data_IF_347929443102
#
_entry.id   IF_347929443102
#
_cell.length_a   1.000
_cell.length_b   1.000
_cell.length_c   1.000
_cell.angle_alpha   90.00
_cell.angle_beta   90.00
_cell.angle_gamma   90.00
#
_symmetry.space_group_name_H-M   'P 1'
#
loop_
_entity.id
_entity.type
_entity.pdbx_description
1 polymer ?
#
# COMPACT_ATOMS: atom_id res chain seq x y z
N UNK A 1 0.65 1.19 -35.42
CA UNK A 1 -0.32 1.36 -35.53
C UNK A 1 -1.71 -0.18 -35.14
N UNK A 2 -1.88 -0.02 -33.81
CA UNK A 2 -3.22 -1.23 -33.21
C UNK A 2 -3.29 -0.30 -32.12
N UNK A 3 -4.99 -0.18 -32.88
CA UNK A 3 -5.66 1.32 -32.02
C UNK A 3 -6.71 0.56 -30.82
N UNK A 4 -6.64 0.47 -29.30
CA UNK A 4 -6.96 0.22 -28.71
C UNK A 4 -8.41 1.18 -28.32
N UNK A 5 -9.75 0.68 -28.80
CA UNK A 5 -10.55 1.22 -28.64
C UNK A 5 -11.54 0.68 -26.70
N UNK A 6 -11.24 1.71 -26.32
CA UNK A 6 -12.29 2.27 -24.37
C UNK A 6 -13.67 1.61 -25.09
N UNK A 7 -13.97 0.59 -24.04
CA UNK A 7 -15.41 0.21 -24.25
C UNK A 7 -15.73 0.99 -23.11
N UNK A 8 -16.31 2.22 -23.03
CA UNK A 8 -17.24 2.53 -21.68
C UNK A 8 -18.64 2.05 -21.84
N UNK A 9 -19.22 1.16 -20.72
CA UNK A 9 -20.54 1.12 -20.37
C UNK A 9 -21.31 2.48 -19.57
N UNK A 10 -22.55 3.00 -19.77
CA UNK A 10 -23.21 3.71 -19.18
C UNK A 10 -24.25 2.73 -18.23
N UNK A 11 -23.91 3.60 -16.96
CA UNK A 11 -25.19 3.40 -15.83
C UNK A 11 -26.33 3.54 -16.44
N UNK A 12 -27.51 2.77 -15.93
CA UNK A 12 -28.86 2.73 -16.50
C UNK A 12 -29.62 3.22 -14.85
N UNK A 13 -30.16 4.48 -15.08
CA UNK A 13 -31.13 5.04 -14.26
C UNK A 13 -32.02 4.69 -14.11
N UNK A 14 -33.11 4.39 -12.75
CA UNK A 14 -34.07 3.85 -12.13
C UNK A 14 -35.31 5.06 -13.03
N UNK A 15 -36.46 4.24 -13.22
CA UNK A 15 -37.59 4.69 -14.36
C UNK A 15 -38.91 4.32 -13.43
N UNK A 16 -39.63 4.96 -12.61
CA UNK A 16 -40.89 4.58 -12.34
C UNK A 16 -41.71 4.84 -13.44
N UNK A 17 -42.40 4.05 -14.09
CA UNK A 17 -44.15 4.46 -14.47
C UNK A 17 -44.80 3.67 -14.74
N UNK A 18 -46.06 4.33 -14.44
CA UNK A 18 -47.57 3.47 -14.05
C UNK A 18 -48.37 2.58 -15.07
N UNK A 19 -49.03 1.73 -14.44
CA UNK A 19 -50.52 1.13 -14.72
C UNK A 19 -50.94 1.79 -16.03
N UNK A 20 -51.21 0.71 -16.92
CA UNK A 20 -52.95 0.41 -17.58
C UNK A 20 -53.57 -0.86 -17.73
N UNK A 21 -55.10 -0.43 -17.79
CA UNK A 21 -55.76 -1.42 -17.26
C UNK A 21 -56.64 -1.55 -18.79
N UNK A 22 -57.11 -3.01 -19.02
CA UNK A 22 -58.63 -3.42 -19.49
C UNK A 22 -58.25 -4.58 -19.97
N UNK A 23 -59.00 -5.49 -20.11
CA UNK A 23 -60.52 -5.92 -19.87
C UNK A 23 -60.46 -6.85 -21.63
N UNK A 24 -61.50 -7.43 -21.25
CA UNK A 24 -62.33 -8.50 -21.11
C UNK A 24 -61.95 -9.95 -21.37
N UNK A 25 -63.02 -10.76 -21.02
CA UNK A 25 -63.86 -11.25 -20.34
C UNK A 25 -64.01 -12.97 -20.80
N UNK A 26 -64.88 -13.33 -19.68
CA UNK A 26 -65.77 -14.70 -19.62
C UNK A 26 -66.75 -15.09 -18.93
N UNK A 27 -68.14 -14.44 -18.39
CA UNK A 27 -69.07 -14.42 -17.91
C UNK A 27 -69.53 -16.05 -18.23
N UNK A 28 -70.15 -16.97 -17.31
CA UNK A 28 -70.89 -16.51 -15.87
C UNK A 28 -71.21 -17.94 -15.43
N UNK A 29 -71.73 -17.93 -14.15
CA UNK A 29 -72.72 -18.21 -13.60
C UNK A 29 -73.27 -17.78 -11.56
N UNK A 30 -73.99 -17.08 -11.64
CA UNK A 30 -74.59 -16.74 -10.93
C UNK A 30 -75.32 -17.97 -10.02
N UNK A 31 -75.65 -18.05 -7.97
CA UNK A 31 -76.05 -17.78 -7.44
C UNK A 31 -75.74 -18.15 -5.87
N UNK A 32 -77.11 -17.41 -5.20
CA UNK A 32 -76.69 -17.42 -3.92
C UNK A 32 -77.80 -19.17 -3.75
N UNK A 33 -76.88 -19.71 -2.88
CA UNK A 33 -77.42 -20.77 -2.15
C UNK A 33 -76.37 -21.20 -1.80
N UNK A 34 -75.77 -21.31 -0.16
CA UNK A 34 -76.52 -21.59 0.94
C UNK A 34 -76.16 -20.57 2.01
N UNK A 35 -77.04 -20.34 2.88
CA UNK A 35 -77.21 -19.36 4.10
C UNK A 35 -77.39 -21.19 4.74
N UNK A 36 -76.97 -22.01 5.60
CA UNK A 36 -76.96 -22.55 6.77
C UNK A 36 -75.59 -22.59 7.67
N UNK A 37 -75.87 -22.00 8.79
CA UNK A 37 -74.73 -22.30 9.97
C UNK A 37 -74.18 -23.75 9.62
N UNK A 38 -72.89 -23.47 9.91
CA UNK A 38 -72.06 -24.98 10.19
C UNK A 38 -70.88 -24.22 11.13
N UNK A 39 -70.71 -24.43 12.29
CA UNK A 39 -70.01 -24.69 13.41
C UNK A 39 -68.53 -25.43 13.58
N UNK A 40 -67.78 -25.08 12.20
CA UNK A 40 -66.59 -25.31 12.92
C UNK A 40 -65.47 -25.48 11.38
N UNK A 41 -64.41 -24.11 11.63
CA UNK A 41 -63.71 -23.67 11.08
C UNK A 41 -62.68 -25.00 11.03
N UNK A 42 -62.21 -25.97 10.05
CA UNK A 42 -60.92 -27.34 10.28
C UNK A 42 -59.38 -26.13 10.84
N UNK A 43 -59.63 -26.90 12.21
CA UNK A 43 -58.00 -26.92 12.93
C UNK A 43 -56.73 -27.15 11.50
N UNK A 44 -57.17 -27.35 10.48
CA UNK A 44 -55.80 -27.82 9.57
C UNK A 44 -55.26 -26.57 8.73
N UNK A 45 -56.63 -25.20 8.80
CA UNK A 45 -56.17 -24.24 8.34
C UNK A 45 -54.99 -22.91 8.80
N UNK A 46 -55.32 -23.39 10.19
CA UNK A 46 -54.61 -22.83 11.09
C UNK A 46 -53.13 -23.01 11.13
N UNK A 47 -53.12 -24.54 11.33
CA UNK A 47 -51.71 -25.60 10.78
C UNK A 47 -51.09 -25.39 9.68
N UNK A 48 -51.73 -24.86 8.99
CA UNK A 48 -50.79 -24.36 7.30
C UNK A 48 -50.10 -23.23 7.25
N UNK A 49 -50.75 -21.92 8.08
CA UNK A 49 -50.19 -20.97 8.17
C UNK A 49 -49.44 -20.79 9.24
N UNK A 50 -49.31 -21.51 10.23
CA UNK A 50 -48.27 -21.39 11.06
C UNK A 50 -46.90 -22.03 10.68
N UNK A 51 -47.15 -23.03 9.79
CA UNK A 51 -45.88 -23.51 9.09
C UNK A 51 -45.34 -22.51 8.19
N UNK A 52 -46.39 -21.98 7.20
CA UNK A 52 -45.87 -21.00 5.93
C UNK A 52 -45.03 -19.82 7.05
N UNK A 53 -45.44 -19.32 7.81
CA UNK A 53 -44.88 -18.48 8.68
C UNK A 53 -43.79 -19.01 9.29
N UNK A 54 -43.39 -20.20 9.88
CA UNK A 54 -42.39 -20.83 9.87
C UNK A 54 -41.14 -20.65 8.44
N UNK A 55 -41.61 -21.53 7.46
CA UNK A 55 -41.02 -21.42 6.55
C UNK A 55 -40.58 -20.14 5.87
N UNK A 56 -40.83 -19.24 6.04
CA UNK A 56 -40.64 -17.94 5.61
C UNK A 56 -39.48 -17.22 6.45
N UNK A 57 -39.64 -17.70 7.82
CA UNK A 57 -39.06 -17.46 8.46
C UNK A 57 -37.50 -17.81 8.58
N UNK A 58 -37.61 -18.53 8.61
CA UNK A 58 -36.23 -20.10 8.27
C UNK A 58 -35.66 -19.80 6.75
N UNK A 59 -35.98 -19.26 5.80
CA UNK A 59 -35.77 -18.83 4.67
C UNK A 59 -35.24 -17.49 4.93
N UNK A 60 -36.01 -16.02 5.93
CA UNK A 60 -35.26 -15.04 6.01
C UNK A 60 -33.94 -15.18 6.94
N UNK A 61 -33.73 -16.01 7.59
CA UNK A 61 -32.40 -16.27 8.61
C UNK A 61 -31.68 -17.08 7.76
N UNK A 62 -32.04 -17.64 6.78
CA UNK A 62 -31.15 -18.21 5.91
C UNK A 62 -30.40 -17.28 5.09
N UNK A 63 -30.93 -16.64 4.40
CA UNK A 63 -30.72 -15.23 3.40
C UNK A 63 -30.08 -14.43 4.45
N UNK A 64 -30.45 -14.10 5.60
CA UNK A 64 -29.18 -13.09 6.08
C UNK A 64 -28.26 -13.88 6.47
N UNK A 65 -27.87 -15.10 6.85
CA UNK A 65 -26.76 -15.88 7.37
C UNK A 65 -25.71 -16.20 6.01
N UNK A 66 -26.29 -16.24 5.21
CA UNK A 66 -25.64 -16.50 3.90
C UNK A 66 -25.26 -14.81 3.66
N UNK A 67 -26.13 -13.86 3.57
CA UNK A 67 -25.71 -12.36 3.11
C UNK A 67 -24.37 -11.67 4.72
N UNK A 68 -24.43 -12.31 5.50
CA UNK A 68 -23.68 -11.92 6.43
C UNK A 68 -22.26 -12.50 6.18
N UNK A 69 -22.40 -13.80 5.18
CA UNK A 69 -21.19 -14.88 5.06
C UNK A 69 -20.71 -14.35 4.02
N UNK A 70 -21.41 -14.01 3.17
CA UNK A 70 -20.47 -13.17 2.18
C UNK A 70 -20.04 -11.61 2.43
N UNK A 71 -20.97 -11.21 3.47
CA UNK A 71 -20.50 -9.81 3.59
C UNK A 71 -18.71 -9.81 4.44
N UNK A 72 -19.03 -11.38 5.39
CA UNK A 72 -17.76 -11.14 5.94
C UNK A 72 -16.55 -11.52 5.23
N UNK A 73 -16.71 -12.24 4.07
CA UNK A 73 -15.98 -12.99 3.01
C UNK A 73 -15.35 -11.78 2.15
N UNK A 74 -16.11 -10.74 1.38
CA UNK A 74 -15.85 -9.56 0.93
C UNK A 74 -15.24 -8.73 2.12
N UNK A 75 -15.32 -8.47 2.84
CA UNK A 75 -14.63 -7.84 4.12
C UNK A 75 -13.32 -7.67 4.21
N UNK A 76 -13.24 -9.66 4.58
CA UNK A 76 -11.62 -10.28 4.46
C UNK A 76 -11.12 -10.14 3.76
N UNK A 77 -11.41 -10.57 1.98
CA UNK A 77 -11.08 -10.38 1.23
C UNK A 77 -10.41 -9.13 0.95
N UNK A 78 -10.61 -8.18 1.53
CA UNK A 78 -9.81 -6.54 1.38
C UNK A 78 -8.34 -6.63 1.41
N UNK A 79 -7.64 -7.59 1.77
CA UNK A 79 -6.16 -7.75 2.13
C UNK A 79 -5.53 -8.77 0.63
N UNK A 80 -4.92 -7.84 -0.41
CA UNK A 80 -3.87 -8.20 -0.78
C UNK A 80 -2.90 -8.75 -0.31
N UNK A 81 -2.59 -10.26 0.33
CA UNK A 81 -1.50 -10.18 0.60
C UNK A 81 -0.95 -10.91 -0.47
N UNK A 82 0.49 -10.16 -0.37
CA UNK A 82 1.67 -10.37 -1.21
C UNK A 82 2.17 -11.41 -0.32
N UNK A 83 2.31 -12.37 -0.34
CA UNK A 83 3.56 -13.16 0.50
C UNK A 83 4.47 -13.18 -0.54
N UNK A 84 5.74 -12.71 0.05
CA UNK A 84 6.74 -12.70 -0.53
C UNK A 84 7.66 -13.67 0.86
N UNK A 85 8.44 -14.56 0.71
CA UNK A 85 8.56 -15.32 1.88
C UNK A 85 9.69 -14.50 2.92
N UNK A 86 10.09 -14.40 3.93
CA UNK A 86 11.03 -13.58 4.41
C UNK A 86 11.31 -14.63 5.91
N UNK A 87 12.71 -14.30 5.95
CA UNK A 87 13.25 -14.80 7.55
C UNK A 87 12.93 -13.64 8.57
N UNK A 88 12.81 -12.65 7.78
CA UNK A 88 12.57 -11.34 8.78
C UNK A 88 11.24 -11.66 9.61
N UNK A 89 10.73 -11.60 10.99
CA UNK A 89 10.03 -11.61 11.83
C UNK A 89 9.17 -10.67 11.34
N UNK A 90 7.61 -10.37 12.10
CA UNK A 90 6.87 -9.62 11.99
C UNK A 90 7.58 -8.14 13.31
N UNK A 91 7.97 -7.23 12.67
CA UNK A 91 8.51 -6.17 13.12
C UNK A 91 7.32 -4.94 13.52
N UNK A 92 6.90 -4.68 14.96
CA UNK A 92 6.07 -3.84 15.05
C UNK A 92 6.29 -2.48 14.38
N UNK A 93 4.90 -1.90 14.05
CA UNK A 93 4.93 -1.11 13.84
C UNK A 93 4.78 0.02 14.32
N UNK A 94 5.61 1.46 15.03
CA UNK A 94 5.81 2.47 15.57
C UNK A 94 5.31 3.93 14.45
N UNK A 95 4.09 4.61 15.43
CA UNK A 95 3.88 6.19 15.18
C UNK A 95 5.31 7.15 15.20
N UNK A 96 5.92 7.85 14.53
CA UNK A 96 6.89 9.08 14.69
C UNK A 96 6.29 9.59 13.25
N UNK A 97 6.46 11.37 14.17
CA UNK A 97 6.44 12.02 13.68
C UNK A 97 8.15 12.34 12.77
N UNK A 98 7.79 13.48 11.95
CA UNK A 98 9.70 13.57 11.13
C UNK A 98 9.94 15.44 11.81
N UNK A 99 10.71 14.80 12.67
CA UNK A 99 10.98 16.43 13.44
C UNK A 99 12.75 16.40 12.76
N UNK A 100 12.99 17.27 12.03
CA UNK A 100 14.36 17.67 11.90
C UNK A 100 15.18 17.98 13.24
N UNK A 101 16.08 17.60 13.86
CA UNK A 101 16.95 18.51 14.18
C UNK A 101 17.97 18.96 13.91
N UNK A 102 19.09 19.58 14.56
CA UNK A 102 20.06 20.11 14.26
C UNK A 102 21.12 19.35 13.58
N UNK A 103 21.41 18.20 14.85
CA UNK A 103 22.62 17.27 14.48
C UNK A 103 22.50 16.52 13.48
N UNK A 104 21.27 16.16 12.81
CA UNK A 104 21.70 15.83 11.31
C UNK A 104 21.76 16.89 10.54
N UNK A 105 21.44 18.19 10.62
CA UNK A 105 22.10 19.10 9.36
C UNK A 105 23.42 19.64 9.44
N UNK A 106 24.64 18.66 10.40
CA UNK A 106 25.76 19.29 10.94
C UNK A 106 26.79 18.75 9.47
N UNK A 107 27.53 19.85 9.25
CA UNK A 107 28.68 19.34 8.20
C UNK A 107 29.32 18.54 8.80
N UNK A 108 30.00 17.33 7.93
CA UNK A 108 30.94 16.04 8.30
C UNK A 108 31.83 16.63 9.08
N UNK A 109 32.11 15.77 10.40
CA UNK A 109 32.75 15.64 11.33
C UNK A 109 32.96 14.41 11.74
N UNK A 110 33.98 14.01 12.74
CA UNK A 110 34.31 12.61 13.02
C UNK A 110 33.05 12.19 13.82
N UNK A 111 32.03 13.14 14.48
CA UNK A 111 31.12 13.00 15.57
C UNK A 111 29.90 12.31 14.25
N UNK A 112 29.45 13.40 13.55
CA UNK A 112 28.27 13.97 12.87
C UNK A 112 28.33 12.00 11.95
N UNK A 113 29.79 12.31 11.30
CA UNK A 113 29.82 11.10 10.41
C UNK A 113 29.89 9.77 11.53
N UNK A 114 30.35 9.77 12.62
CA UNK A 114 30.17 8.22 13.53
C UNK A 114 28.28 7.95 13.65
N UNK A 115 27.95 9.57 13.71
CA UNK A 115 26.16 9.36 13.92
C UNK A 115 24.95 8.76 13.43
N UNK A 116 25.49 9.33 11.53
CA UNK A 116 25.35 8.83 10.47
C UNK A 116 25.57 7.04 9.89
N UNK A 117 26.36 6.63 10.97
CA UNK A 117 27.36 5.53 10.31
C UNK A 117 26.24 4.65 11.65
N UNK A 118 25.88 5.09 12.96
CA UNK A 118 25.32 4.05 13.81
C UNK A 118 23.72 4.19 13.60
N UNK A 119 23.52 4.51 12.29
CA UNK A 119 21.90 3.87 11.62
C UNK A 119 22.21 3.01 11.12
N UNK A 120 23.15 2.26 10.81
CA UNK A 120 23.19 0.96 9.90
C UNK A 120 23.40 -0.22 11.46
N UNK A 121 24.18 0.71 12.15
CA UNK A 121 24.30 -0.27 13.04
C UNK A 121 25.82 -1.60 12.41
N UNK A 122 26.04 -2.25 13.36
CA UNK A 122 27.10 -3.64 13.84
C UNK A 122 27.23 -4.28 12.34
N UNK A 123 26.08 -4.67 11.93
CA UNK A 123 25.32 -5.75 11.12
C UNK A 123 25.63 -5.51 9.96
N UNK A 124 25.66 -3.93 9.64
CA UNK A 124 26.27 -3.38 8.53
C UNK A 124 25.03 -3.25 7.19
N UNK A 125 23.58 -3.86 8.00
CA UNK A 125 22.43 -4.05 6.95
C UNK A 125 22.77 -5.52 6.51
N UNK A 126 23.36 -6.05 7.10
CA UNK A 126 23.14 -7.80 6.98
C UNK A 126 22.86 -8.86 7.79
N UNK A 127 22.16 -9.54 7.21
CA UNK A 127 22.19 -11.05 8.18
C UNK A 127 22.17 -12.26 7.39
N UNK A 128 22.71 -12.66 8.47
CA UNK A 128 23.48 -14.60 8.37
C UNK A 128 22.52 -15.74 8.46
N UNK A 129 22.05 -16.07 6.84
CA UNK A 129 21.25 -17.10 6.72
C UNK A 129 21.87 -18.92 6.81
N UNK A 130 21.57 -19.37 7.54
CA UNK A 130 21.72 -20.95 7.47
C UNK A 130 20.95 -21.75 6.20
N UNK A 131 19.78 -21.59 5.94
CA UNK A 131 18.55 -21.54 4.81
C UNK A 131 18.57 -21.07 3.83
N UNK A 132 19.42 -20.47 2.88
CA UNK A 132 19.51 -18.99 1.78
C UNK A 132 17.99 -19.17 1.28
N UNK A 133 18.24 -20.19 0.16
CA UNK A 133 17.81 -20.92 -0.88
C UNK A 133 16.44 -21.27 -0.60
N UNK A 134 16.10 -21.12 0.81
CA UNK A 134 14.55 -21.26 1.20
C UNK A 134 13.68 -19.74 0.69
N UNK A 135 15.00 -18.35 0.73
CA UNK A 135 14.45 -17.08 1.00
C UNK A 135 14.48 -16.39 -0.68
N UNK A 136 15.77 -17.04 -1.10
CA UNK A 136 16.17 -16.07 -2.46
C UNK A 136 17.02 -17.26 -3.21
N UNK A 137 17.05 -17.26 -4.63
CA UNK A 137 17.38 -18.30 -5.47
C UNK A 137 18.65 -17.42 -6.21
N UNK A 138 19.05 -16.43 -5.92
CA UNK A 138 20.44 -15.15 -6.06
C UNK A 138 21.58 -15.60 -5.11
N UNK A 139 22.83 -16.33 -4.98
CA UNK A 139 23.27 -16.44 -3.88
C UNK A 139 23.64 -15.25 -2.76
N UNK A 140 24.05 -14.98 -1.76
CA UNK A 140 24.70 -13.87 -0.61
C UNK A 140 25.79 -14.21 -0.72
N UNK A 141 26.51 -13.29 0.05
CA UNK A 141 27.57 -12.91 0.37
C UNK A 141 28.15 -14.33 1.71
N UNK A 142 29.12 -15.18 1.21
CA UNK A 142 29.95 -16.35 2.00
C UNK A 142 30.51 -15.23 3.61
N UNK A 143 29.81 -15.95 4.41
CA UNK A 143 30.94 -15.51 5.32
C UNK A 143 30.27 -15.86 7.23
N UNK A 144 30.33 -15.46 8.26
CA UNK A 144 29.73 -16.33 9.28
C UNK A 144 28.56 -16.96 9.36
N UNK A 145 28.42 -18.07 9.59
CA UNK A 145 27.25 -18.96 9.50
C UNK A 145 26.30 -19.60 8.12
N UNK A 146 27.09 -18.80 6.91
CA UNK A 146 26.65 -18.59 5.64
C UNK A 146 26.61 -18.15 4.74
N UNK A 147 25.55 -17.99 4.06
CA UNK A 147 25.33 -16.69 2.93
C UNK A 147 24.78 -15.64 3.64
N UNK A 148 25.00 -14.06 3.41
CA UNK A 148 24.44 -12.94 4.47
C UNK A 148 23.88 -12.65 3.11
N UNK A 149 23.09 -11.51 3.35
CA UNK A 149 22.42 -10.66 2.45
C UNK A 149 21.76 -8.99 3.15
N UNK A 150 22.13 -8.21 2.81
CA UNK A 150 21.55 -7.40 3.29
C UNK A 150 19.87 -7.12 3.12
N UNK A 151 19.36 -5.99 3.98
CA UNK A 151 18.02 -5.43 4.21
C UNK A 151 18.36 -4.02 3.50
N UNK A 152 16.75 -4.38 2.39
CA UNK A 152 17.03 -3.01 1.59
C UNK A 152 17.06 -1.70 2.22
N UNK A 153 16.04 -1.17 3.50
CA UNK A 153 16.13 -0.55 4.38
C UNK A 153 17.69 0.38 4.80
N UNK A 154 18.22 -1.00 4.97
CA UNK A 154 19.95 -0.78 5.44
C UNK A 154 20.29 0.08 4.32
N UNK A 155 20.55 -0.56 3.40
CA UNK A 155 20.89 -0.22 2.03
C UNK A 155 20.82 1.00 1.33
N UNK A 156 19.51 1.44 1.78
CA UNK A 156 18.88 3.01 1.70
C UNK A 156 19.82 4.14 2.53
N UNK A 157 20.14 3.43 3.14
CA UNK A 157 20.78 4.31 4.59
C UNK A 157 21.92 4.37 4.22
N UNK A 158 22.56 3.29 3.69
CA UNK A 158 24.14 3.37 3.14
C UNK A 158 24.30 3.92 1.83
N UNK A 159 23.54 3.79 0.99
CA UNK A 159 23.84 4.68 -0.16
C UNK A 159 23.71 6.30 0.48
N UNK A 160 22.21 6.26 1.47
CA UNK A 160 22.09 7.99 1.98
C UNK A 160 23.75 8.31 2.27
N UNK A 161 24.21 8.10 3.06
CA UNK A 161 25.18 7.99 4.04
C UNK A 161 27.10 8.28 2.84
N UNK A 162 26.60 7.45 1.85
CA UNK A 162 27.18 7.85 0.90
C UNK A 162 27.29 9.16 -0.53
N UNK A 163 25.87 9.56 -0.54
CA UNK A 163 25.41 10.56 -1.42
C UNK A 163 25.87 11.78 -0.34
N UNK A 164 25.56 11.58 0.81
CA UNK A 164 26.29 12.89 1.54
C UNK A 164 27.97 12.93 1.55
N UNK A 165 28.34 12.02 1.88
CA UNK A 165 30.04 12.20 1.85
C UNK A 165 30.45 12.93 0.42
N UNK A 166 29.80 12.27 -0.66
CA UNK A 166 30.09 12.64 -2.13
C UNK A 166 29.58 14.14 -2.27
N UNK A 167 28.59 14.39 -1.72
CA UNK A 167 28.19 15.55 -1.84
C UNK A 167 28.75 16.77 -1.29
N UNK A 168 29.32 16.36 0.12
CA UNK A 168 30.35 17.40 0.56
C UNK A 168 31.54 17.48 0.50
N UNK A 169 32.08 15.86 -0.26
CA UNK A 169 33.57 15.96 -0.98
C UNK A 169 33.35 17.21 -2.28
N UNK A 170 32.86 17.01 -2.89
CA UNK A 170 32.33 17.89 -3.85
C UNK A 170 31.88 19.24 -3.67
N UNK A 171 31.70 19.66 -2.81
CA UNK A 171 31.58 20.98 -2.09
C UNK A 171 32.68 21.80 -2.17
N UNK A 172 33.83 21.06 -1.24
CA UNK A 172 34.96 21.13 -0.94
C UNK A 172 36.34 21.09 -2.23
N UNK A 173 35.85 20.17 -3.10
CA UNK A 173 37.28 19.70 -4.25
C UNK A 173 36.61 21.09 -5.30
N UNK A 174 35.63 21.63 -5.92
CA UNK A 174 35.06 22.22 -6.50
C UNK A 174 35.26 23.82 -6.40
N UNK A 175 35.35 24.37 -5.32
CA UNK A 175 35.34 25.83 -5.36
C UNK A 175 37.14 26.49 -4.62
N UNK A 176 37.83 26.36 -5.58
CA UNK A 176 38.42 27.54 -5.80
C UNK A 176 37.91 29.34 -6.31
N UNK A 177 36.75 29.10 -5.26
CA UNK A 177 35.77 30.20 -5.15
C UNK A 177 35.66 31.23 -4.21
N UNK A 178 36.86 31.30 -3.79
CA UNK A 178 37.85 32.17 -2.60
C UNK A 178 36.68 34.09 -3.52
N UNK A 179 37.12 33.95 -4.62
CA UNK A 179 36.05 35.05 -5.27
C UNK A 179 34.51 35.11 -5.50
N UNK A 180 34.19 34.51 -5.65
CA UNK A 180 32.53 34.19 -5.85
C UNK A 180 32.16 34.39 -4.74
N UNK A 181 32.48 34.44 -3.18
CA UNK A 181 31.82 33.89 -1.91
C UNK A 181 31.32 35.35 -1.43
N UNK A 182 31.98 36.65 -2.10
CA UNK A 182 31.80 37.81 -1.31
C UNK A 182 30.14 38.75 -2.26
N UNK A 183 29.73 37.64 -2.82
CA UNK A 183 28.13 38.21 -3.25
C UNK A 183 27.38 37.22 -3.41
N UNK A 184 27.37 35.73 -2.82
CA UNK A 184 26.20 34.71 -2.68
C UNK A 184 25.92 34.11 -1.34
N UNK A 185 26.46 35.15 -0.54
CA UNK A 185 26.21 34.24 1.49
C UNK A 185 25.11 34.18 1.59
N UNK A 186 23.66 34.50 0.61
CA UNK A 186 22.13 34.67 0.68
C UNK A 186 21.78 33.75 0.61
N UNK A 187 21.92 32.92 -0.93
CA UNK A 187 21.50 31.89 -1.62
C UNK A 187 22.20 30.90 -1.72
N UNK A 188 23.62 31.05 -1.31
CA UNK A 188 24.97 29.48 -1.10
C UNK A 188 24.28 29.17 0.41
N UNK A 189 23.89 29.99 1.53
CA UNK A 189 23.63 29.10 2.86
C UNK A 189 22.18 28.73 3.09
N UNK A 190 21.36 29.13 2.21
CA UNK A 190 20.30 28.17 2.06
C UNK A 190 19.98 27.23 1.14
N UNK A 191 21.25 26.82 -0.27
CA UNK A 191 20.73 25.86 -0.92
C UNK A 191 21.67 24.57 0.11
N UNK A 192 22.59 24.86 0.78
CA UNK A 192 23.23 24.08 1.90
C UNK A 192 22.56 23.30 3.04
N UNK A 193 22.15 24.61 3.39
CA UNK A 193 20.75 24.65 4.59
C UNK A 193 19.57 23.10 3.84
N UNK A 194 19.45 23.44 2.78
CA UNK A 194 18.54 22.55 2.10
C UNK A 194 18.63 21.26 1.50
N UNK A 195 19.94 21.10 1.23
CA UNK A 195 20.58 19.80 1.15
C UNK A 195 20.21 18.80 2.33
N UNK A 196 21.09 19.57 3.25
CA UNK A 196 21.18 19.17 4.27
C UNK A 196 19.83 18.32 5.12
N UNK A 197 18.83 19.39 5.01
CA UNK A 197 17.52 18.98 5.59
C UNK A 197 17.15 18.03 4.73
N UNK A 198 17.22 18.09 3.10
CA UNK A 198 16.28 16.43 2.51
C UNK A 198 17.14 15.64 2.30
N UNK A 199 18.62 15.34 3.24
CA UNK A 199 19.09 14.03 3.44
C UNK A 199 18.56 13.88 4.58
N UNK A 200 18.56 14.44 5.65
CA UNK A 200 17.64 13.91 6.69
C UNK A 200 16.02 13.81 6.74
N UNK A 201 15.18 14.27 5.43
CA UNK A 201 14.33 13.73 5.78
C UNK A 201 14.12 12.40 4.42
N UNK A 202 15.14 12.30 3.76
CA UNK A 202 15.45 10.91 3.19
C UNK A 202 15.64 9.54 4.20
N UNK A 203 16.76 10.29 5.73
CA UNK A 203 16.63 9.24 6.21
C UNK A 203 15.62 8.64 7.00
N UNK A 204 14.69 9.52 7.30
CA UNK A 204 13.42 9.39 7.89
C UNK A 204 12.26 8.72 7.04
N UNK A 205 12.71 9.09 6.10
CA UNK A 205 11.70 8.49 5.10
C UNK A 205 11.49 6.90 4.75
N UNK A 206 13.67 6.93 4.75
CA UNK A 206 13.75 5.24 4.56
C UNK A 206 13.49 4.23 5.86
N UNK A 207 13.80 5.16 6.92
CA UNK A 207 13.22 4.20 8.29
C UNK A 207 12.06 4.25 8.24
N UNK A 208 11.25 5.18 7.88
CA UNK A 208 9.76 4.90 7.89
C UNK A 208 9.30 4.34 7.20
N UNK A 209 9.60 4.04 6.24
CA UNK A 209 9.05 2.99 5.20
C UNK A 209 9.57 1.57 5.48
N UNK A 210 11.07 1.19 6.33
CA UNK A 210 11.09 0.30 6.94
C UNK A 210 11.04 -0.89 5.78
N UNK A 211 12.16 -1.17 4.64
CA UNK A 211 11.45 -2.21 3.83
C UNK A 211 13.04 -3.01 4.36
N UNK A 212 12.32 -4.56 4.70
CA UNK A 212 12.92 -5.64 5.41
C UNK A 212 13.45 -6.25 3.90
N UNK A 213 13.05 -6.28 2.67
CA UNK A 213 13.23 -6.70 1.50
C UNK A 213 14.94 -7.64 1.25
N UNK A 214 15.12 -8.49 1.27
CA UNK A 214 16.35 -9.30 1.20
C UNK A 214 17.23 -9.23 0.04
N UNK A 215 17.81 -8.38 -0.04
CA UNK A 215 19.02 -8.38 -1.20
C UNK A 215 19.96 -8.87 -1.21
N UNK A 216 20.30 -9.53 -2.06
CA UNK A 216 21.39 -10.83 -2.52
C UNK A 216 22.32 -9.22 -2.92
N UNK A 217 23.83 -9.58 -2.64
CA UNK A 217 24.91 -9.26 -3.24
C UNK A 217 25.59 -9.65 -4.03
N UNK A 218 26.56 -8.96 -4.84
CA UNK A 218 27.74 -9.95 -5.92
C UNK A 218 28.83 -10.22 -4.43
N UNK A 219 29.68 -11.09 -4.95
CA UNK A 219 31.07 -11.44 -4.09
C UNK A 219 32.01 -10.19 -4.22
N UNK A 220 32.94 -9.32 -2.83
CA UNK A 220 33.97 -8.33 -3.18
C UNK A 220 34.72 -8.37 -4.93
N UNK A 221 34.67 -7.94 -5.35
CA UNK A 221 35.56 -7.98 -6.76
C UNK A 221 35.03 -8.48 -8.06
N UNK A 222 33.31 -8.85 -7.88
CA UNK A 222 32.81 -9.46 -9.06
C UNK A 222 32.45 -7.73 -10.40
N UNK A 223 32.83 -8.20 -11.68
CA UNK A 223 32.41 -6.94 -12.54
C UNK A 223 30.72 -6.52 -12.32
N UNK A 224 30.02 -7.41 -11.85
CA UNK A 224 28.65 -6.68 -11.72
C UNK A 224 28.67 -5.65 -10.66
N UNK A 225 28.22 -4.41 -11.17
CA UNK A 225 28.17 -3.57 -9.74
C UNK A 225 27.61 -4.21 -8.42
N UNK A 226 28.36 -3.83 -7.51
CA UNK A 226 27.42 -4.80 -6.36
C UNK A 226 26.17 -4.66 -6.33
N UNK A 227 25.50 -6.01 -7.31
CA UNK A 227 24.05 -5.62 -7.60
C UNK A 227 23.45 -5.74 -6.45
N UNK A 228 22.63 -5.15 -5.54
CA UNK A 228 22.03 -5.20 -4.43
C UNK A 228 20.82 -4.31 -5.20
N UNK A 229 19.80 -4.81 -5.99
CA UNK A 229 18.87 -4.75 -7.09
C UNK A 229 18.15 -5.84 -7.15
N UNK A 230 16.98 -5.77 -7.97
CA UNK A 230 16.12 -6.92 -8.67
C UNK A 230 15.73 -7.88 -8.01
N UNK A 231 15.11 -7.16 -6.65
CA UNK A 231 14.28 -8.28 -5.61
C UNK A 231 13.03 -7.64 -6.08
N UNK A 232 11.67 -8.82 -5.22
CA UNK A 232 10.94 -8.09 -5.61
C UNK A 232 10.13 -7.34 -3.82
N UNK A 233 9.26 -6.04 -4.15
CA UNK A 233 9.67 -4.96 -2.88
C UNK A 233 8.33 -4.84 -2.68
N UNK A 234 7.70 -4.98 -1.37
CA UNK A 234 5.64 -5.15 -1.37
C UNK A 234 5.52 -3.23 -1.93
N UNK A 235 5.24 -2.73 -2.43
CA UNK A 235 4.84 -1.41 -2.40
C UNK A 235 3.62 -0.84 -2.85
N UNK A 236 3.17 0.53 -2.35
CA UNK A 236 2.08 1.17 -2.85
C UNK A 236 2.14 1.35 -4.20
N UNK A 237 0.68 0.76 -5.01
CA UNK A 237 0.44 1.59 -6.16
C UNK A 237 1.48 2.75 -6.70
N UNK A 238 2.07 2.94 -7.00
CA UNK A 238 2.90 4.23 -8.07
C UNK A 238 1.54 4.95 -8.71
N UNK A 239 1.09 4.56 -9.78
CA UNK A 239 0.05 5.12 -10.66
C UNK A 239 -1.24 5.32 -9.46
N UNK A 240 -1.86 4.06 -9.09
CA UNK A 240 -2.91 5.21 -7.76
C UNK A 240 -2.31 5.65 -7.00
N UNK A 241 -1.41 5.94 -6.49
CA UNK A 241 -0.61 6.96 -5.38
C UNK A 241 -0.71 8.97 -6.38
N UNK A 242 -0.04 8.12 -7.70
CA UNK A 242 -0.06 9.41 -8.50
C UNK A 242 -1.51 9.98 -8.49
N UNK A 243 -2.33 8.65 -9.67
CA UNK A 243 -3.77 9.69 -9.44
C UNK A 243 -4.46 9.95 -8.51
N UNK A 244 -4.47 9.32 -7.37
CA UNK A 244 -4.91 10.30 -6.04
C UNK A 244 -4.91 11.57 -5.85
N UNK A 245 -3.07 11.94 -5.70
CA UNK A 245 -2.61 13.65 -5.84
C UNK A 245 -3.05 14.20 -7.30
N UNK A 246 -3.23 13.87 -8.18
CA UNK A 246 -3.75 14.24 -9.53
C UNK A 246 -5.01 14.54 -9.21
N UNK A 247 -5.81 14.13 -8.29
CA UNK A 247 -7.59 14.77 -8.67
C UNK A 247 -7.42 15.31 -7.28
N UNK A 248 -6.34 15.53 -6.50
CA UNK A 248 -6.87 16.33 -5.29
C UNK A 248 -5.92 17.55 -5.33
N UNK A 249 -5.54 18.35 -6.37
CA UNK A 249 -4.77 19.36 -6.86
C UNK A 249 -5.08 20.92 -5.70
N UNK A 250 -4.58 20.97 -5.38
CA UNK A 250 -4.00 22.30 -3.85
C UNK A 250 -4.36 23.40 -4.58
N UNK A 251 -4.07 23.66 -5.90
CA UNK A 251 -4.03 24.95 -6.92
C UNK A 251 -4.34 24.54 -8.59
N UNK A 252 -5.13 25.47 -9.28
CA UNK A 252 -5.60 24.86 -10.83
C UNK A 252 -3.87 24.96 -11.11
N UNK A 253 -3.99 24.06 -12.17
CA UNK A 253 -3.43 23.48 -13.07
C UNK A 253 -2.92 24.85 -14.06
N UNK A 254 -1.93 25.17 -14.04
CA UNK A 254 -1.47 26.68 -15.35
C UNK A 254 -1.83 26.03 -16.69
N UNK A 255 -2.70 26.68 -17.64
CA UNK A 255 -2.79 26.39 -18.91
C UNK A 255 -1.54 26.17 -19.39
N UNK A 256 -1.30 25.12 -19.77
CA UNK A 256 -0.20 24.66 -20.66
C UNK A 256 -0.52 25.33 -22.36
N UNK A 257 -0.10 26.70 -22.32
CA UNK A 257 0.02 27.26 -23.62
C UNK A 257 1.13 26.97 -24.77
#
# INVERSE_FOLDING_TARGET
MSSFTHVTKPWRETGYEKLDTIGDGERALSSEDCASEDSTLPSNLLKCDRISFLVVWLCTISIALLSFDVYLRVSMKSNNEFHIKTPVPEIPLELVSFEATMEWLEEPSAESNARWMSEIGPSDGFIGMHNPREYSERPGIEGIGGENYGLSMFHGLHCLILIRQAWHEAKTEDLNLTEARAGLDSGYNLQAGHVAHCLDYLRLSIKCAGDMTLEWASAPGSRKLNAMGGELHVCRDFSASREFADQNLPFPRPSVT
#
